data_IF_144982930531
#
_entry.id   IF_144982930531
#
_cell.length_a   1.000
_cell.length_b   1.000
_cell.length_c   1.000
_cell.angle_alpha   90.00
_cell.angle_beta   90.00
_cell.angle_gamma   90.00
#
_symmetry.space_group_name_H-M   'P 1'
#
loop_
_entity.id
_entity.type
_entity.pdbx_description
1 polymer ?
#
# COMPACT_ATOMS: atom_id res chain seq x y z
N UNK A 1 42.52 -64.97 -38.57
CA UNK A 1 41.77 -63.96 -38.03
C UNK A 1 41.25 -65.01 -36.45
N UNK A 2 40.92 -64.05 -35.93
CA UNK A 2 40.87 -64.67 -34.04
C UNK A 2 39.62 -63.79 -33.63
N UNK A 3 38.51 -64.59 -33.83
CA UNK A 3 37.15 -64.47 -33.15
C UNK A 3 37.50 -64.07 -31.60
N UNK A 4 37.43 -62.89 -30.74
CA UNK A 4 36.63 -62.44 -30.04
C UNK A 4 35.59 -62.54 -29.45
N UNK A 5 35.06 -63.61 -28.70
CA UNK A 5 33.89 -63.73 -27.94
C UNK A 5 33.97 -62.73 -26.65
N UNK A 6 33.00 -61.66 -26.59
CA UNK A 6 33.04 -60.85 -25.34
C UNK A 6 31.67 -61.69 -24.56
N UNK A 7 32.09 -61.69 -23.63
CA UNK A 7 31.08 -62.56 -22.29
C UNK A 7 30.51 -60.74 -21.86
N UNK A 8 29.47 -60.58 -21.91
CA UNK A 8 28.25 -59.56 -21.55
C UNK A 8 28.13 -60.11 -20.23
N UNK A 9 28.87 -59.27 -19.01
CA UNK A 9 28.29 -59.85 -17.79
C UNK A 9 27.29 -59.13 -17.12
N UNK A 10 25.97 -59.06 -17.80
CA UNK A 10 24.98 -58.62 -17.02
C UNK A 10 24.73 -58.36 -15.30
N UNK A 11 25.54 -57.14 -15.09
CA UNK A 11 25.28 -56.85 -13.27
C UNK A 11 23.62 -55.60 -13.63
N UNK A 12 22.99 -56.69 -12.91
CA UNK A 12 21.75 -56.54 -12.59
C UNK A 12 21.89 -55.42 -11.62
N UNK A 13 21.60 -54.19 -11.73
CA UNK A 13 21.67 -53.21 -10.78
C UNK A 13 20.75 -53.31 -10.53
N UNK A 14 20.13 -53.62 -9.00
CA UNK A 14 19.01 -53.17 -8.42
C UNK A 14 18.53 -51.74 -7.99
N UNK A 15 17.43 -51.20 -8.76
CA UNK A 15 17.33 -49.94 -8.73
C UNK A 15 16.75 -50.29 -7.32
N UNK A 16 16.74 -50.34 -6.61
CA UNK A 16 16.26 -49.99 -4.91
C UNK A 16 15.71 -48.24 -5.68
N UNK A 17 14.20 -48.35 -5.54
CA UNK A 17 13.22 -47.22 -5.41
C UNK A 17 13.74 -47.16 -4.40
N UNK A 18 14.59 -46.26 -3.50
CA UNK A 18 14.65 -45.81 -2.38
C UNK A 18 13.38 -44.44 -2.77
N UNK A 19 12.33 -44.67 -2.10
CA UNK A 19 10.95 -44.03 -2.10
C UNK A 19 11.60 -42.77 -1.36
N UNK A 20 12.40 -41.57 -1.76
CA UNK A 20 12.81 -40.71 -1.13
C UNK A 20 11.00 -39.75 -0.14
N UNK A 21 11.35 -40.06 0.74
CA UNK A 21 10.81 -39.11 1.56
C UNK A 21 9.48 -37.31 1.12
N UNK A 22 8.46 -37.73 1.27
CA UNK A 22 7.85 -36.71 0.35
C UNK A 22 9.09 -35.11 1.52
N UNK A 23 9.51 -34.91 0.55
CA UNK A 23 10.48 -33.63 0.77
C UNK A 23 9.49 -32.41 0.87
N UNK A 24 9.42 -31.94 2.52
CA UNK A 24 8.60 -30.79 3.06
C UNK A 24 8.92 -29.70 1.97
N UNK A 25 8.08 -29.41 1.15
CA UNK A 25 8.29 -28.43 0.15
C UNK A 25 8.49 -26.87 0.85
N UNK A 26 9.40 -26.71 0.74
CA UNK A 26 9.48 -25.45 1.58
C UNK A 26 8.93 -23.96 1.21
N UNK A 27 7.97 -23.55 2.29
CA UNK A 27 6.73 -22.90 2.45
C UNK A 27 7.42 -21.74 1.78
N UNK A 28 6.93 -20.96 0.51
CA UNK A 28 7.36 -19.96 0.38
C UNK A 28 6.42 -19.16 0.30
N UNK A 29 6.82 -17.99 1.77
CA UNK A 29 6.38 -17.01 2.42
C UNK A 29 6.84 -16.25 1.39
N UNK A 30 5.48 -15.37 0.82
CA UNK A 30 5.70 -13.56 0.46
C UNK A 30 5.57 -12.60 1.66
N UNK A 31 5.93 -12.00 1.92
CA UNK A 31 6.04 -10.97 2.89
C UNK A 31 5.16 -9.97 2.33
N UNK A 32 4.01 -9.63 2.98
CA UNK A 32 2.60 -8.64 2.88
C UNK A 32 2.13 -8.18 3.57
N UNK A 33 2.56 -6.63 3.78
CA UNK A 33 2.04 -5.55 4.37
C UNK A 33 0.91 -4.90 3.98
N UNK A 34 -0.59 -4.03 4.08
CA UNK A 34 -1.87 -3.85 4.41
C UNK A 34 -1.19 -2.06 5.33
N UNK A 35 -1.32 -1.37 4.54
CA UNK A 35 -1.48 -0.04 4.80
C UNK A 35 -2.19 0.86 4.79
N UNK A 36 -3.79 1.05 5.58
CA UNK A 36 -4.89 1.93 5.14
C UNK A 36 -5.22 2.89 5.96
N UNK A 37 -6.05 3.90 4.91
CA UNK A 37 -6.91 5.25 5.83
C UNK A 37 -7.97 5.31 5.72
N UNK A 38 -8.78 6.30 6.47
CA UNK A 38 -10.15 6.23 6.03
C UNK A 38 -10.18 7.86 5.55
N UNK A 39 -11.04 7.61 4.58
CA UNK A 39 -11.02 9.24 4.08
C UNK A 39 -12.79 9.00 3.33
N UNK A 40 -13.37 9.57 4.56
CA UNK A 40 -14.37 10.07 4.59
C UNK A 40 -14.70 8.66 5.31
N UNK A 41 -16.20 8.08 4.56
CA UNK A 41 -16.83 6.47 4.92
C UNK A 41 -15.66 5.53 4.25
N UNK A 42 -14.77 5.66 3.47
CA UNK A 42 -13.88 4.56 2.68
C UNK A 42 -12.52 4.21 3.52
N UNK A 43 -12.02 2.94 3.39
CA UNK A 43 -10.75 3.03 3.20
C UNK A 43 -10.10 2.50 1.92
N UNK A 44 -8.93 4.13 2.12
CA UNK A 44 -8.34 3.93 1.00
C UNK A 44 -6.86 3.22 1.40
N UNK A 45 -5.92 2.40 0.79
CA UNK A 45 -4.72 1.88 1.44
C UNK A 45 -4.03 1.36 -0.16
N UNK A 46 -2.91 0.18 0.22
CA UNK A 46 -1.80 -0.16 -0.31
C UNK A 46 -1.73 -1.72 0.30
N UNK A 47 -1.93 -2.60 -0.44
CA UNK A 47 -1.66 -3.61 -0.41
C UNK A 47 -0.06 -4.16 -0.75
N UNK A 48 0.99 -4.04 -0.25
CA UNK A 48 3.12 -4.36 -0.60
C UNK A 48 2.95 -6.00 -0.39
N UNK A 49 3.33 -6.19 -1.74
CA UNK A 49 3.98 -7.66 -1.45
C UNK A 49 5.25 -7.65 -1.63
N UNK A 50 6.37 -8.40 -0.87
CA UNK A 50 7.44 -8.59 -1.30
C UNK A 50 7.83 -9.77 -1.23
N UNK A 51 8.81 -10.39 -2.43
CA UNK A 51 9.06 -11.40 -2.17
C UNK A 51 10.29 -11.58 -1.90
N UNK A 52 10.81 -12.04 -0.41
CA UNK A 52 11.70 -12.15 -0.12
C UNK A 52 12.90 -13.46 -0.15
N UNK A 53 12.56 -14.06 -0.94
CA UNK A 53 13.03 -15.60 -1.42
C UNK A 53 13.98 -15.34 -2.05
N UNK A 54 15.12 -16.24 -2.87
CA UNK A 54 16.07 -15.97 -3.63
C UNK A 54 15.58 -16.45 -4.70
N UNK A 55 14.14 -17.25 -5.21
CA UNK A 55 13.83 -17.29 -6.56
C UNK A 55 12.71 -16.26 -6.94
N UNK A 56 12.29 -16.66 -8.20
CA UNK A 56 10.65 -15.98 -8.83
C UNK A 56 9.83 -16.69 -8.07
N UNK A 57 8.68 -15.81 -7.64
CA UNK A 57 7.70 -16.46 -7.13
C UNK A 57 6.57 -16.10 -7.88
N UNK A 58 5.34 -16.92 -8.48
CA UNK A 58 4.60 -15.97 -9.08
C UNK A 58 3.17 -15.97 -7.97
N UNK A 59 2.75 -14.89 -8.05
CA UNK A 59 1.54 -13.90 -7.29
C UNK A 59 0.22 -14.05 -8.39
N UNK A 60 -0.59 -15.00 -8.10
CA UNK A 60 -2.02 -15.39 -8.65
C UNK A 60 -2.87 -14.26 -8.63
N UNK A 61 -3.30 -14.21 -7.49
CA UNK A 61 -4.45 -13.40 -7.27
C UNK A 61 -4.29 -12.54 -5.48
N UNK A 62 -4.61 -11.53 -5.59
CA UNK A 62 -4.41 -10.57 -4.01
C UNK A 62 -6.21 -10.46 -3.51
N UNK A 63 -6.42 -11.42 -2.18
CA UNK A 63 -7.74 -11.30 -1.99
C UNK A 63 -7.59 -10.82 -0.27
N UNK A 64 -8.77 -9.92 0.18
CA UNK A 64 -8.54 -10.01 1.58
C UNK A 64 -9.96 -9.33 1.60
N UNK A 65 -10.61 -9.64 3.19
CA UNK A 65 -11.76 -8.95 3.29
C UNK A 65 -12.22 -7.30 4.12
N UNK A 66 -13.05 -6.51 3.58
CA UNK A 66 -13.25 -5.12 4.33
C UNK A 66 -14.92 -5.82 5.14
N UNK A 67 -14.50 -5.43 6.73
CA UNK A 67 -15.77 -5.84 7.14
C UNK A 67 -15.82 -4.10 7.76
N UNK A 68 -17.09 -3.87 8.13
CA UNK A 68 -17.85 -2.32 7.94
C UNK A 68 -18.62 -2.67 9.89
N UNK A 69 -18.28 -2.08 10.50
CA UNK A 69 -19.38 -1.67 11.60
C UNK A 69 -20.14 -0.41 11.59
N UNK A 70 -21.19 -0.30 12.43
CA UNK A 70 -22.01 0.89 12.69
C UNK A 70 -21.37 1.45 13.96
N UNK A 71 -22.33 2.51 14.28
CA UNK A 71 -21.54 3.31 15.43
C UNK A 71 -21.51 2.68 16.82
N UNK A 72 -21.92 1.49 16.89
CA UNK A 72 -22.18 0.66 18.40
C UNK A 72 -21.24 -0.27 18.08
N UNK A 73 -20.48 0.04 17.01
CA UNK A 73 -19.75 -1.57 17.02
C UNK A 73 -19.93 -2.97 16.49
N UNK A 74 -21.21 -2.75 16.21
CA UNK A 74 -21.96 -3.84 15.29
C UNK A 74 -21.58 -4.41 13.91
N UNK A 75 -20.84 -5.21 13.79
CA UNK A 75 -20.52 -5.47 12.27
C UNK A 75 -21.65 -5.83 11.43
N UNK A 76 -21.70 -5.27 9.97
CA UNK A 76 -22.76 -5.51 9.36
C UNK A 76 -22.21 -6.17 8.08
N UNK A 77 -22.71 -7.54 8.66
CA UNK A 77 -22.30 -8.64 7.02
C UNK A 77 -22.75 -8.38 6.03
N UNK A 78 -24.04 -7.23 5.49
CA UNK A 78 -24.44 -7.12 3.97
C UNK A 78 -23.32 -5.95 3.38
N UNK A 79 -22.80 -5.05 3.92
CA UNK A 79 -22.29 -4.50 3.23
C UNK A 79 -20.78 -5.00 3.27
N UNK A 80 -20.47 -6.73 3.87
CA UNK A 80 -19.05 -6.86 3.71
C UNK A 80 -18.76 -6.77 2.25
N UNK A 81 -17.33 -6.76 2.56
CA UNK A 81 -16.89 -6.50 0.93
C UNK A 81 -15.86 -7.11 0.89
N UNK A 82 -15.90 -8.26 -0.12
CA UNK A 82 -14.80 -9.08 -0.55
C UNK A 82 -13.81 -8.52 -1.79
N UNK A 83 -12.53 -8.24 -1.51
CA UNK A 83 -11.69 -7.52 -2.54
C UNK A 83 -10.80 -8.93 -3.30
N UNK A 84 -11.10 -9.09 -4.67
CA UNK A 84 -10.34 -9.20 -5.67
C UNK A 84 -9.14 -8.15 -6.41
N UNK A 85 -8.46 -8.32 -6.46
CA UNK A 85 -7.25 -7.50 -7.29
C UNK A 85 -7.42 -8.07 -8.43
N UNK A 86 -7.45 -7.63 -9.78
CA UNK A 86 -7.13 -8.83 -10.72
C UNK A 86 -5.47 -7.85 -11.15
N UNK A 87 -5.41 -6.58 -10.66
CA UNK A 87 -4.25 -5.78 -10.93
C UNK A 87 -3.78 -5.02 -9.66
N UNK A 88 -2.23 -4.82 -9.59
CA UNK A 88 -1.77 -3.77 -8.69
C UNK A 88 -1.04 -2.57 -9.52
N UNK A 89 -1.52 -1.53 -9.37
CA UNK A 89 -1.04 -1.10 -10.23
C UNK A 89 -1.17 -0.87 -11.71
N UNK A 90 0.29 -0.94 -12.46
CA UNK A 90 0.24 -1.26 -14.20
C UNK A 90 0.31 -2.76 -14.28
N UNK A 91 0.65 -3.17 -13.53
CA UNK A 91 0.86 -4.87 -12.95
C UNK A 91 -0.30 -5.74 -13.76
N UNK A 92 -1.01 -6.43 -14.25
CA UNK A 92 -2.05 -7.72 -14.12
C UNK A 92 -1.06 -9.04 -13.56
N UNK A 93 -2.60 -9.11 -12.46
CA UNK A 93 -2.01 -10.58 -12.31
C UNK A 93 -2.80 -11.81 -12.86
N UNK A 94 -2.40 -12.99 -13.19
CA UNK A 94 -0.91 -13.35 -12.27
C UNK A 94 0.61 -12.82 -12.86
N UNK A 95 1.29 -12.86 -12.19
CA UNK A 95 2.57 -11.97 -12.36
C UNK A 95 3.44 -13.00 -11.89
N UNK A 96 4.73 -13.08 -12.36
CA UNK A 96 6.38 -13.35 -11.93
C UNK A 96 7.21 -11.88 -10.89
N UNK A 97 7.08 -12.49 -9.33
CA UNK A 97 7.39 -11.60 -8.52
C UNK A 97 9.03 -11.99 -8.34
N UNK A 98 10.11 -11.29 -9.04
CA UNK A 98 11.42 -11.62 -9.07
C UNK A 98 12.32 -11.41 -7.28
N UNK A 99 12.76 -11.74 -7.11
CA UNK A 99 13.80 -11.65 -5.76
C UNK A 99 13.83 -10.76 -5.27
N UNK A 100 13.64 -9.95 -4.19
CA UNK A 100 13.18 -8.81 -3.87
C UNK A 100 12.42 -7.97 -4.23
N UNK A 101 12.24 -8.15 -5.29
CA UNK A 101 11.05 -7.23 -5.91
C UNK A 101 9.88 -7.09 -5.02
N UNK A 102 8.91 -6.01 -5.23
CA UNK A 102 8.02 -5.31 -4.72
C UNK A 102 6.95 -4.60 -5.50
N UNK A 103 5.57 -5.18 -5.27
CA UNK A 103 4.50 -4.98 -5.84
C UNK A 103 3.53 -4.50 -5.10
N UNK A 104 2.90 -3.29 -5.47
CA UNK A 104 1.98 -2.21 -4.51
C UNK A 104 0.55 -1.95 -5.02
N UNK A 105 -0.26 -2.84 -4.66
CA UNK A 105 -1.76 -2.77 -5.16
C UNK A 105 -2.70 -1.77 -4.32
N UNK A 106 -2.90 -0.77 -5.05
CA UNK A 106 -3.60 0.41 -4.53
C UNK A 106 -5.14 -0.25 -4.36
N UNK A 107 -5.83 0.34 -3.19
CA UNK A 107 -7.51 -0.45 -3.22
C UNK A 107 -7.83 0.83 -2.86
N UNK A 108 -9.45 0.96 -2.88
CA UNK A 108 -10.18 1.83 -2.56
C UNK A 108 -11.31 0.85 -1.56
N UNK A 109 -12.19 1.42 -0.65
CA UNK A 109 -13.38 0.41 -0.30
C UNK A 109 -14.63 1.32 -0.37
N UNK A 110 -15.82 0.29 -0.68
CA UNK A 110 -17.12 1.20 -0.60
C UNK A 110 -17.26 1.50 0.23
N UNK A 111 -18.25 3.11 0.53
CA UNK A 111 -18.56 3.55 1.40
C UNK A 111 -19.49 2.84 2.81
N UNK A 112 -18.83 3.17 3.51
CA UNK A 112 -19.27 2.70 5.06
C UNK A 112 -20.83 3.71 5.23
N UNK A 113 -22.05 3.33 4.67
CA UNK A 113 -23.07 3.54 5.25
C UNK A 113 -23.55 3.86 6.28
N UNK A 114 -23.32 3.03 7.47
CA UNK A 114 -23.35 3.44 8.71
C UNK A 114 -22.90 3.96 9.72
N UNK A 115 -21.09 4.86 8.73
CA UNK A 115 -20.56 5.92 9.46
C UNK A 115 -19.63 5.55 10.63
N UNK A 116 -19.69 3.47 10.89
CA UNK A 116 -19.11 3.19 12.00
C UNK A 116 -17.70 3.01 11.57
N UNK A 117 -17.20 1.95 12.67
CA UNK A 117 -15.42 1.53 12.17
C UNK A 117 -15.65 0.61 10.99
N UNK A 118 -13.84 1.09 10.50
CA UNK A 118 -13.82 -0.24 8.99
C UNK A 118 -12.52 -0.90 9.65
N UNK A 119 -12.71 -2.20 9.63
CA UNK A 119 -11.51 -3.42 10.12
C UNK A 119 -11.85 -4.37 8.62
N UNK A 120 -10.20 -4.16 8.28
CA UNK A 120 -9.69 -5.04 7.40
C UNK A 120 -9.17 -5.77 7.83
N UNK A 121 -9.98 -7.41 7.18
CA UNK A 121 -9.71 -8.91 8.06
C UNK A 121 -8.84 -9.85 6.63
N UNK A 122 -8.22 -9.80 6.99
CA UNK A 122 -7.29 -10.79 5.95
C UNK A 122 -6.74 -12.19 6.75
N UNK A 123 -7.39 -13.08 5.99
CA UNK A 123 -7.31 -14.60 7.33
C UNK A 123 -6.79 -15.40 5.99
N UNK A 124 -6.56 -16.79 6.16
CA UNK A 124 -6.15 -18.07 5.47
C UNK A 124 -7.42 -18.15 4.83
N UNK A 125 -7.67 -17.92 3.45
CA UNK A 125 -8.47 -18.44 2.81
C UNK A 125 -8.93 -19.72 2.73
N UNK A 126 -9.91 -20.90 3.42
CA UNK A 126 -9.74 -22.39 2.82
C UNK A 126 -9.28 -22.64 1.45
N UNK A 127 -8.91 -23.11 1.27
CA UNK A 127 -8.70 -23.52 -0.41
C UNK A 127 -9.92 -24.83 -1.05
N UNK A 128 -11.08 -23.96 -1.63
CA UNK A 128 -12.24 -25.12 -2.44
C UNK A 128 -11.29 -25.87 -3.47
N UNK A 129 -11.62 -26.77 -3.23
CA UNK A 129 -11.37 -27.68 -4.46
C UNK A 129 -11.14 -27.06 -5.73
N UNK A 130 -11.76 -26.13 -6.18
CA UNK A 130 -12.41 -25.62 -7.44
C UNK A 130 -11.00 -24.50 -7.37
N UNK A 131 -10.16 -24.10 -6.59
CA UNK A 131 -9.21 -22.83 -7.05
C UNK A 131 -7.82 -23.36 -6.78
N UNK A 132 -7.13 -24.96 -7.02
CA UNK A 132 -6.65 -25.30 -6.86
C UNK A 132 -4.79 -25.03 -7.71
N UNK A 133 -4.79 -24.34 -7.96
CA UNK A 133 -3.98 -23.81 -8.74
C UNK A 133 -3.27 -22.13 -8.69
N UNK A 134 -2.73 -22.20 -7.19
CA UNK A 134 -2.51 -21.13 -6.38
C UNK A 134 -1.32 -21.26 -5.09
N UNK A 135 -0.13 -21.02 -4.79
CA UNK A 135 -0.45 -20.26 -3.64
C UNK A 135 -0.73 -19.10 -3.47
N UNK A 136 -1.96 -19.14 -2.62
CA UNK A 136 -2.33 -17.79 -1.87
C UNK A 136 -1.49 -17.52 -0.77
N UNK A 137 -1.49 -16.25 -0.28
CA UNK A 137 -1.42 -15.75 1.03
C UNK A 137 -2.10 -15.40 2.09
N UNK A 138 -2.02 -16.29 2.60
CA UNK A 138 -2.61 -16.06 4.38
C UNK A 138 -2.25 -14.66 5.25
N UNK A 139 -3.15 -13.71 5.58
CA UNK A 139 -2.39 -12.64 6.21
C UNK A 139 -3.02 -13.19 8.28
N UNK A 140 -2.26 -12.62 8.97
CA UNK A 140 -2.58 -11.69 9.84
C UNK A 140 -3.64 -10.09 9.81
N UNK A 141 -4.77 -10.01 10.93
CA UNK A 141 -5.57 -9.24 10.98
C UNK A 141 -4.54 -7.83 11.60
N UNK A 142 -5.57 -6.11 10.51
CA UNK A 142 -4.69 -5.43 10.38
C UNK A 142 -5.67 -4.27 11.96
N UNK A 143 -4.99 -3.52 12.61
CA UNK A 143 -5.45 -2.90 13.23
C UNK A 143 -7.18 -2.19 12.72
N UNK A 144 -7.96 -1.80 13.31
CA UNK A 144 -9.19 -1.62 13.16
C UNK A 144 -9.53 0.04 12.65
N UNK A 145 -9.78 0.65 11.95
CA UNK A 145 -9.99 2.15 11.34
C UNK A 145 -11.07 2.57 11.87
N UNK A 146 -10.80 3.36 13.31
CA UNK A 146 -11.95 4.26 13.81
C UNK A 146 -12.56 4.85 13.19
N UNK A 147 -14.08 5.46 13.18
CA UNK A 147 -14.56 6.48 12.81
C UNK A 147 -13.68 8.17 13.22
N UNK A 148 -13.97 9.04 12.38
CA UNK A 148 -13.61 9.96 12.22
C UNK A 148 -14.57 11.06 13.46
N UNK A 149 -14.24 10.70 15.19
CA UNK A 149 -15.10 11.40 15.45
C UNK A 149 -14.06 13.19 15.44
N UNK A 150 -16.12 13.75 15.16
CA UNK A 150 -15.56 14.86 15.18
C UNK A 150 -15.23 15.89 16.13
N UNK A 151 -13.94 16.17 15.99
CA UNK A 151 -12.87 16.67 17.24
C UNK A 151 -11.29 15.69 17.38
N UNK A 152 -11.24 14.58 16.52
CA UNK A 152 -10.43 13.45 17.08
C UNK A 152 -8.96 13.81 16.02
N UNK A 153 -7.93 14.00 16.07
CA UNK A 153 -6.58 13.66 15.18
C UNK A 153 -6.35 12.52 14.96
N UNK A 154 -5.71 12.35 13.71
CA UNK A 154 -5.89 10.82 13.39
C UNK A 154 -4.87 10.35 14.23
N UNK A 155 -4.82 9.37 15.48
CA UNK A 155 -3.79 8.19 15.93
C UNK A 155 -2.97 7.93 14.62
N UNK A 156 -1.64 8.44 14.80
CA UNK A 156 -0.80 6.88 14.04
C UNK A 156 -0.40 5.85 14.82
N UNK A 157 -1.11 4.55 14.03
CA UNK A 157 0.09 3.34 14.60
C UNK A 157 1.66 3.49 14.43
N UNK A 158 2.66 3.10 14.96
CA UNK A 158 3.97 3.26 14.60
C UNK A 158 4.35 1.41 14.21
N UNK A 159 5.04 1.44 12.86
CA UNK A 159 5.54 -0.10 13.13
C UNK A 159 6.92 0.43 13.13
N UNK A 160 8.00 -0.45 13.84
CA UNK A 160 9.52 -0.62 14.22
C UNK A 160 10.05 0.04 13.25
N UNK A 161 11.39 0.77 13.54
CA UNK A 161 12.51 0.94 13.59
C UNK A 161 13.56 0.64 12.00
N UNK A 162 13.93 1.41 11.29
CA UNK A 162 15.00 1.51 10.58
C UNK A 162 16.18 2.98 11.12
N UNK A 163 17.25 3.07 10.79
CA UNK A 163 17.91 3.97 11.22
C UNK A 163 18.21 5.24 10.10
N UNK A 164 18.16 6.42 10.93
CA UNK A 164 18.96 7.34 10.41
C UNK A 164 18.41 8.75 10.28
N UNK A 165 18.82 10.12 10.19
CA UNK A 165 19.87 10.84 11.27
C UNK A 165 19.38 11.63 12.01
N UNK A 166 19.41 12.44 12.46
CA UNK A 166 18.94 13.52 13.74
C UNK A 166 17.88 14.26 13.17
N UNK A 167 16.97 13.64 13.54
CA UNK A 167 14.80 14.38 13.34
C UNK A 167 15.08 15.59 14.05
N UNK A 168 15.32 17.16 13.31
CA UNK A 168 14.63 17.90 13.44
C UNK A 168 13.06 17.87 14.16
N UNK A 169 12.47 18.04 15.21
CA UNK A 169 11.25 18.01 15.62
C UNK A 169 10.53 19.00 14.42
N UNK A 170 9.24 18.03 13.58
CA UNK A 170 8.79 18.34 12.60
C UNK A 170 8.44 20.06 13.10
N UNK A 171 8.33 20.61 12.29
CA UNK A 171 7.23 21.92 12.41
C UNK A 171 6.08 21.27 12.84
N UNK A 172 4.76 22.38 13.76
CA UNK A 172 4.02 22.39 13.67
C UNK A 172 2.87 23.18 12.39
N UNK A 173 1.93 22.49 12.15
CA UNK A 173 0.73 22.95 10.82
C UNK A 173 -0.29 23.39 11.74
N UNK A 174 -0.81 24.45 11.47
CA UNK A 174 -2.37 24.67 11.38
C UNK A 174 -3.00 24.82 10.13
N UNK A 175 -4.06 23.71 9.90
CA UNK A 175 -4.80 23.89 9.24
C UNK A 175 -6.10 24.52 8.99
N UNK A 176 -6.61 24.79 8.18
CA UNK A 176 -8.08 25.66 7.78
C UNK A 176 -8.67 24.94 6.61
N UNK A 177 -9.81 24.06 6.44
CA UNK A 177 -10.67 23.48 5.72
C UNK A 177 -11.21 24.46 4.75
N UNK A 178 -11.55 23.71 3.71
CA UNK A 178 -12.02 24.39 2.28
C UNK A 178 -11.76 25.94 2.16
N UNK A 179 -10.27 26.32 2.37
CA UNK A 179 -9.09 27.24 2.16
C UNK A 179 -7.86 26.73 1.30
N UNK A 180 -7.97 27.84 0.33
CA UNK A 180 -6.21 27.72 -0.36
C UNK A 180 -5.86 29.43 0.25
N UNK A 181 -4.37 29.49 -0.04
CA UNK A 181 -3.43 30.47 -0.11
C UNK A 181 -3.40 30.57 -1.97
N UNK A 182 -3.81 31.81 -2.19
CA UNK A 182 -3.94 32.52 -3.46
C UNK A 182 -2.84 33.01 -3.78
N UNK A 183 -2.22 32.42 -5.42
CA UNK A 183 -0.74 32.54 -5.34
C UNK A 183 0.62 31.85 -4.36
N UNK A 184 1.89 33.22 -4.34
CA UNK A 184 2.89 33.00 -4.07
C UNK A 184 3.27 31.28 -3.82
N UNK A 185 2.96 30.71 -4.74
CA UNK A 185 3.42 29.26 -5.32
C UNK A 185 4.82 29.24 -5.53
N UNK A 186 5.13 28.07 -4.62
CA UNK A 186 6.75 28.18 -4.99
C UNK A 186 7.22 27.09 -6.34
N UNK A 187 7.82 27.61 -7.01
CA UNK A 187 8.57 26.95 -8.22
C UNK A 187 9.88 25.77 -7.22
N UNK A 188 9.59 24.73 -8.25
CA UNK A 188 10.33 23.51 -8.12
C UNK A 188 11.08 23.05 -9.52
N UNK A 189 11.41 23.75 -10.34
CA UNK A 189 11.77 23.54 -11.60
C UNK A 189 11.12 22.42 -12.69
N UNK A 190 9.45 21.76 -11.91
CA UNK A 190 8.87 21.21 -12.55
C UNK A 190 8.54 21.96 -14.00
N UNK A 191 7.98 21.04 -15.02
CA UNK A 191 7.60 21.19 -16.68
C UNK A 191 5.77 21.16 -16.04
N UNK A 192 4.94 22.11 -16.77
CA UNK A 192 3.93 21.42 -17.23
C UNK A 192 3.35 20.83 -18.14
N UNK A 193 2.16 20.46 -18.30
CA UNK A 193 1.93 19.81 -19.11
C UNK A 193 2.03 20.02 -20.73
N UNK A 194 2.58 21.11 -20.86
CA UNK A 194 2.53 21.80 -22.08
C UNK A 194 5.00 22.20 -22.10
N UNK A 195 5.26 21.28 -21.22
CA UNK A 195 6.40 21.23 -21.33
C UNK A 195 7.24 23.02 -20.85
N UNK A 196 6.63 23.69 -20.43
CA UNK A 196 7.21 24.82 -19.91
C UNK A 196 7.51 25.00 -18.47
N UNK A 197 8.51 25.99 -18.07
CA UNK A 197 8.57 25.85 -16.18
C UNK A 197 7.10 25.66 -15.70
N UNK A 198 6.75 24.97 -14.77
CA UNK A 198 6.07 25.54 -13.68
C UNK A 198 5.77 26.26 -12.64
N UNK A 199 4.86 27.44 -12.48
CA UNK A 199 5.19 28.64 -11.65
C UNK A 199 4.66 28.22 -10.07
N UNK A 200 4.48 26.64 -10.02
CA UNK A 200 4.31 26.33 -8.85
C UNK A 200 4.67 24.75 -8.67
N UNK A 201 5.15 24.38 -7.49
CA UNK A 201 5.51 22.78 -6.98
C UNK A 201 4.36 21.93 -6.76
N UNK A 202 3.90 20.92 -7.60
CA UNK A 202 3.19 20.33 -6.55
C UNK A 202 3.96 18.90 -6.71
N UNK A 203 3.50 18.40 -5.15
CA UNK A 203 4.19 17.55 -4.28
C UNK A 203 2.80 16.47 -4.41
N UNK A 204 3.10 14.88 -4.85
CA UNK A 204 1.88 14.38 -4.60
C UNK A 204 2.93 12.99 -3.48
N UNK A 205 1.84 12.23 -2.97
CA UNK A 205 2.09 11.12 -1.98
C UNK A 205 1.28 11.63 -1.16
N UNK A 206 0.32 12.27 -0.67
CA UNK A 206 -0.54 12.80 0.68
C UNK A 206 0.41 13.71 1.49
N UNK A 207 -0.38 14.20 2.19
CA UNK A 207 -0.13 15.24 3.43
C UNK A 207 1.11 14.92 3.72
N UNK A 208 2.11 13.89 4.21
CA UNK A 208 2.99 13.64 4.85
C UNK A 208 4.18 14.08 3.87
N UNK A 209 3.99 13.70 2.79
CA UNK A 209 5.22 14.16 1.48
C UNK A 209 4.84 15.36 1.45
N UNK A 210 3.77 16.16 0.99
CA UNK A 210 3.55 17.67 0.62
C UNK A 210 4.64 18.41 2.23
N UNK A 211 3.65 17.73 3.44
CA UNK A 211 4.90 18.77 4.45
C UNK A 211 6.17 18.39 4.45
N UNK A 212 6.72 17.47 4.32
CA UNK A 212 8.29 16.91 4.36
C UNK A 212 8.46 17.95 2.91
N UNK A 213 8.11 18.04 2.12
CA UNK A 213 8.72 18.96 0.96
C UNK A 213 8.57 20.67 1.56
N UNK A 214 8.16 21.16 2.06
CA UNK A 214 7.54 22.01 2.43
C UNK A 214 8.66 22.27 3.88
N UNK A 215 9.08 21.46 4.45
CA UNK A 215 9.74 21.27 5.64
C UNK A 215 11.49 21.45 5.26
N UNK A 216 11.39 20.73 4.29
CA UNK A 216 12.83 21.06 3.70
C UNK A 216 13.07 22.06 2.82
N UNK A 217 12.12 22.97 2.73
CA UNK A 217 12.58 24.55 1.87
C UNK A 217 12.12 25.63 3.09
N UNK A 218 13.43 25.98 2.77
CA UNK A 218 13.21 27.33 3.96
C UNK A 218 12.21 28.68 3.54
N UNK A 219 12.03 28.69 2.16
CA UNK A 219 10.82 29.49 1.83
C UNK A 219 9.58 28.91 1.94
N UNK A 220 9.34 27.42 2.34
CA UNK A 220 7.86 27.68 2.43
C UNK A 220 7.29 27.75 3.59
N UNK A 221 6.19 28.37 3.58
CA UNK A 221 5.67 29.19 4.62
C UNK A 221 4.23 27.98 5.29
N UNK A 222 3.44 27.64 3.79
CA UNK A 222 2.47 26.97 3.73
C UNK A 222 2.16 25.70 2.86
N UNK A 223 1.62 25.32 2.75
CA UNK A 223 0.79 24.22 1.32
C UNK A 223 -0.69 23.89 1.06
N UNK A 224 -1.13 24.08 0.30
CA UNK A 224 -2.42 23.38 -0.06
C UNK A 224 -2.42 21.89 -0.68
N UNK A 225 -3.44 21.33 0.09
CA UNK A 225 -3.61 20.10 -0.52
C UNK A 225 -5.17 20.16 -0.90
N UNK A 226 -4.80 19.62 -2.69
CA UNK A 226 -5.98 19.69 -3.33
C UNK A 226 -6.18 17.99 -3.12
N UNK A 227 -7.52 17.70 -2.49
CA UNK A 227 -7.71 16.38 -2.23
C UNK A 227 -6.65 15.24 -1.55
N UNK A 228 -6.62 14.28 -0.88
CA UNK A 228 -5.82 13.53 -0.40
C UNK A 228 -4.65 12.98 -0.80
N UNK A 229 -4.00 13.50 -2.24
CA UNK A 229 -2.90 12.96 -2.86
C UNK A 229 -1.71 13.84 -3.08
N UNK A 230 -2.34 14.91 -3.61
CA UNK A 230 -1.14 15.91 -4.25
C UNK A 230 -1.78 17.62 -3.29
N UNK A 231 -0.28 17.90 -3.20
CA UNK A 231 -0.62 19.82 -2.79
C UNK A 231 0.14 20.61 -3.17
N UNK A 232 0.45 21.62 -3.66
CA UNK A 232 0.81 22.97 -3.89
C UNK A 232 1.34 23.83 -2.74
N UNK A 233 2.76 23.66 -2.81
CA UNK A 233 3.69 24.74 -1.77
C UNK A 233 3.78 26.11 -1.58
N UNK A 234 3.77 26.64 -0.41
CA UNK A 234 3.56 28.12 -0.48
C UNK A 234 4.65 29.03 0.41
N UNK A 235 4.83 30.06 -0.35
CA UNK A 235 5.83 31.00 0.04
C UNK A 235 5.28 31.79 1.17
N UNK A 236 3.79 32.22 1.58
CA UNK A 236 3.67 32.72 2.41
C UNK A 236 2.36 32.08 3.27
N UNK A 237 2.02 32.38 4.56
CA UNK A 237 0.71 31.94 5.22
C UNK A 237 -0.54 32.66 4.56
N UNK A 238 -0.27 33.37 4.16
CA UNK A 238 -2.07 34.04 3.24
C UNK A 238 -1.77 35.15 2.77
N UNK A 239 -2.82 35.82 2.39
CA UNK A 239 -4.38 35.60 2.92
C UNK A 239 -4.54 34.26 2.53
N UNK A 240 -5.87 33.33 3.39
CA UNK A 240 -6.72 32.57 2.86
C UNK A 240 -7.60 33.02 2.00
N UNK A 241 -8.12 31.79 1.13
CA UNK A 241 -9.87 32.59 0.37
C UNK A 241 -10.47 31.22 0.90
N UNK A 242 -11.59 31.99 1.39
CA UNK A 242 -12.86 31.27 1.38
C UNK A 242 -14.10 31.29 0.72
N UNK A 243 -14.83 30.29 0.53
CA UNK A 243 -13.96 29.35 0.14
C UNK A 243 -13.62 28.59 -0.67
N UNK A 244 -13.01 27.68 -0.77
CA UNK A 244 -12.45 26.65 -1.74
C UNK A 244 -12.44 25.47 -1.23
N UNK A 245 -13.57 24.89 -2.14
CA UNK A 245 -14.00 23.48 -1.97
C UNK A 245 -12.98 22.56 -2.33
N UNK A 246 -12.84 21.12 -1.99
CA UNK A 246 -11.71 20.13 -2.51
C UNK A 246 -10.26 20.53 -1.84
N UNK A 247 -10.34 22.32 -1.15
CA UNK A 247 -8.75 22.01 -0.78
C UNK A 247 -8.73 22.41 1.03
N UNK A 248 -7.05 22.10 1.12
CA UNK A 248 -7.44 22.68 2.99
C UNK A 248 -5.75 22.79 2.89
N UNK A 249 -5.77 24.66 3.18
CA UNK A 249 -4.07 24.89 3.38
C UNK A 249 -3.27 24.31 4.92
N UNK A 250 -2.50 24.38 4.88
CA UNK A 250 -2.03 23.90 6.39
C UNK A 250 -0.42 24.95 6.45
N UNK A 251 -0.98 26.05 7.48
CA UNK A 251 0.50 27.41 7.67
C UNK A 251 1.42 26.25 8.34
N UNK A 252 2.81 26.45 8.67
CA UNK A 252 3.57 26.06 9.28
C UNK A 252 3.57 27.01 10.39
N UNK A 253 3.10 26.51 12.33
CA UNK A 253 3.20 27.60 13.16
C UNK A 253 4.66 29.17 13.10
#
# INVERSE_FOLDING_TARGET
>A
MKIKTLACTAVLVLAACLALPATAQPKLVLNLTLNATRVGDKAVGIATIVNPTKQPVEVGKLMFDIRFDDKDSITKDDIRQQFTMPSCGSTKLPTKLAPGAVLACPFTSNDNIYHGAISIVSGAMKLTEENASGNYLGFDVIPKLMPISAGSKPASSTASASSKPPRSKPAAYTATLQANVPGKDIACGQKDYAGKPAAFCKVCGGKAAVQAACDARKECAAFDLEGPDCGYLKAAKGPFKKPAKGFTSYAKA
#
